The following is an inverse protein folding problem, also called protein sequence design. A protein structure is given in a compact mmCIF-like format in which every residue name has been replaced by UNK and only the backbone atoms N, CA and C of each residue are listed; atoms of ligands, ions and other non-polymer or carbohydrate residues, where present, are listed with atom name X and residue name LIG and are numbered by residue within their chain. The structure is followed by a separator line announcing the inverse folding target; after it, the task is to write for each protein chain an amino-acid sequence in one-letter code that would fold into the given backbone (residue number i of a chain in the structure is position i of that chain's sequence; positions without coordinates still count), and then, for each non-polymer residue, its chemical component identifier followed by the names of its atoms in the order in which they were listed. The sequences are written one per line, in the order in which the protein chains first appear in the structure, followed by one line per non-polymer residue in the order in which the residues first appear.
data_IF_424055187930
#
_entry.id   IF_424055187930
#
_cell.length_a   1.000
_cell.length_b   1.000
_cell.length_c   1.000
_cell.angle_alpha   90.00
_cell.angle_beta   90.00
_cell.angle_gamma   90.00
#
_symmetry.space_group_name_H-M   'P 1'
#
loop_
_entity.id
_entity.type
_entity.pdbx_description
1 polymer ?
#
# COMPACT_ATOMS: atom_id res chain seq x y z
N UNK A 1 -0.39 13.07 -38.04
CA UNK A 1 -1.32 11.77 -38.96
C UNK A 1 0.01 10.95 -39.44
N UNK A 2 1.00 11.83 -40.52
CA UNK A 2 2.19 10.94 -40.91
C UNK A 2 3.03 10.18 -40.14
N UNK A 3 3.33 11.06 -38.86
CA UNK A 3 4.34 10.96 -37.40
C UNK A 3 3.90 9.50 -36.84
N UNK A 4 2.60 9.33 -36.81
CA UNK A 4 1.90 8.04 -35.73
C UNK A 4 2.15 7.00 -36.75
N UNK A 5 1.76 7.01 -37.85
CA UNK A 5 2.23 5.58 -39.16
C UNK A 5 3.26 5.28 -38.81
N UNK A 6 4.75 6.24 -38.61
CA UNK A 6 5.82 5.73 -38.77
C UNK A 6 5.73 4.95 -37.50
N UNK A 7 5.97 5.25 -36.36
CA UNK A 7 5.92 4.04 -35.17
C UNK A 7 5.03 3.04 -35.12
N UNK A 8 4.02 2.74 -35.78
CA UNK A 8 3.38 1.50 -36.05
C UNK A 8 3.64 0.54 -37.06
N UNK A 9 4.86 0.94 -37.65
CA UNK A 9 5.30 0.51 -38.46
C UNK A 9 7.07 -0.37 -38.29
N UNK A 10 7.36 0.81 -36.60
CA UNK A 10 8.50 0.58 -36.32
C UNK A 10 9.97 0.82 -37.23
N UNK A 11 9.87 1.77 -38.41
CA UNK A 11 10.67 2.58 -39.19
C UNK A 11 11.10 4.11 -38.37
N UNK A 12 10.34 4.44 -37.40
CA UNK A 12 11.04 5.66 -36.79
C UNK A 12 12.17 5.39 -35.73
N UNK A 13 13.12 6.24 -36.12
CA UNK A 13 14.66 5.68 -35.13
C UNK A 13 14.35 6.00 -34.27
N UNK A 14 14.52 5.12 -32.99
CA UNK A 14 14.43 5.28 -31.31
C UNK A 14 15.29 6.96 -30.89
N UNK A 15 14.36 7.50 -30.46
CA UNK A 15 15.26 8.61 -29.99
C UNK A 15 16.44 7.75 -29.30
N UNK A 16 17.48 8.56 -29.66
CA UNK A 16 18.55 8.63 -29.29
C UNK A 16 18.49 8.92 -27.54
N UNK A 17 19.01 7.32 -26.94
CA UNK A 17 18.38 8.16 -25.60
C UNK A 17 19.29 8.60 -24.85
N UNK A 18 19.10 9.80 -23.99
CA UNK A 18 19.26 11.12 -23.37
C UNK A 18 20.40 10.04 -22.09
N UNK A 19 21.44 9.82 -22.85
CA UNK A 19 22.37 10.01 -21.12
C UNK A 19 22.94 10.68 -20.98
N UNK A 20 21.96 11.39 -19.73
CA UNK A 20 22.22 11.84 -18.94
C UNK A 20 23.06 11.39 -17.65
N UNK A 21 24.36 11.81 -18.04
CA UNK A 21 25.13 11.96 -16.90
C UNK A 21 24.95 12.85 -15.99
N UNK A 22 24.33 12.60 -14.95
CA UNK A 22 24.02 13.91 -13.72
C UNK A 22 25.30 14.18 -13.47
N UNK A 23 25.89 15.57 -13.64
CA UNK A 23 27.29 16.02 -13.57
C UNK A 23 28.02 15.70 -11.74
N UNK A 24 28.69 15.10 -11.96
CA UNK A 24 30.11 14.67 -11.19
C UNK A 24 29.59 13.79 -9.65
N UNK A 25 28.60 12.91 -9.68
CA UNK A 25 28.26 12.24 -9.10
C UNK A 25 29.49 10.31 -9.48
N UNK A 26 29.85 9.94 -8.76
CA UNK A 26 30.45 8.56 -8.93
C UNK A 26 29.14 7.80 -8.72
N UNK A 27 28.34 7.39 -9.61
CA UNK A 27 27.41 6.08 -9.54
C UNK A 27 28.09 5.30 -8.75
N UNK A 28 27.71 5.34 -7.25
CA UNK A 28 27.86 4.21 -6.40
C UNK A 28 27.36 2.92 -6.83
N UNK A 29 27.88 1.84 -7.61
CA UNK A 29 27.77 0.80 -7.82
C UNK A 29 27.29 0.02 -6.93
N UNK A 30 25.71 -0.54 -7.14
CA UNK A 30 25.26 -1.95 -5.89
C UNK A 30 24.90 -1.44 -4.46
N UNK A 31 24.86 -0.03 -4.17
CA UNK A 31 23.64 0.12 -3.14
C UNK A 31 22.49 1.02 -2.92
N UNK A 32 21.67 0.94 -4.30
CA UNK A 32 20.83 1.71 -4.55
C UNK A 32 19.43 0.62 -4.98
N UNK A 33 18.50 0.70 -4.49
CA UNK A 33 17.30 0.19 -4.63
C UNK A 33 15.61 0.99 -5.17
N UNK A 34 15.52 0.52 -6.12
CA UNK A 34 13.89 1.35 -6.21
C UNK A 34 12.68 0.47 -6.33
N UNK A 35 12.13 0.92 -5.48
CA UNK A 35 11.03 0.41 -5.08
C UNK A 35 9.60 0.94 -5.82
N UNK A 36 8.83 0.05 -6.36
CA UNK A 36 7.49 0.75 -6.94
C UNK A 36 6.43 0.21 -6.77
N UNK A 37 5.92 0.54 -5.73
CA UNK A 37 4.32 0.47 -4.78
C UNK A 37 3.35 1.62 -6.38
N UNK A 38 2.54 0.66 -6.12
CA UNK A 38 1.07 0.91 -7.34
C UNK A 38 0.14 1.46 -6.21
N UNK A 39 -0.50 2.74 -6.91
CA UNK A 39 -1.73 3.00 -6.76
C UNK A 39 -2.83 2.37 -6.53
N UNK A 40 -3.31 1.61 -5.64
CA UNK A 40 -4.80 0.67 -5.43
C UNK A 40 -5.64 1.33 -5.08
N UNK A 41 -6.59 0.95 -4.38
CA UNK A 41 -7.57 1.54 -3.92
C UNK A 41 -7.12 2.53 -2.74
N UNK A 42 -6.58 2.29 -1.79
CA UNK A 42 -5.38 2.93 -0.67
C UNK A 42 -4.20 2.04 -0.63
N UNK A 43 -3.79 2.59 0.90
CA UNK A 43 -2.47 3.10 1.27
C UNK A 43 -1.38 1.57 1.47
N UNK A 44 -2.32 0.42 0.81
CA UNK A 44 -1.36 -0.56 0.92
C UNK A 44 -0.14 -1.09 0.89
N UNK A 45 0.06 -1.24 -0.52
CA UNK A 45 1.29 -1.27 -1.14
C UNK A 45 2.18 -0.30 -0.84
N UNK A 46 1.88 0.92 -0.69
CA UNK A 46 2.74 2.01 -0.67
C UNK A 46 2.96 1.78 1.18
N UNK A 47 2.38 1.78 1.97
CA UNK A 47 2.62 1.26 3.52
C UNK A 47 3.59 0.32 3.44
N UNK A 48 3.25 -1.09 2.79
CA UNK A 48 4.23 -2.05 2.64
C UNK A 48 6.15 -1.89 2.16
N UNK A 49 5.90 -0.82 1.35
CA UNK A 49 7.12 -0.80 0.85
C UNK A 49 7.86 0.25 1.43
N UNK A 50 7.20 1.34 2.15
CA UNK A 50 7.37 2.28 3.20
C UNK A 50 7.97 0.96 4.56
N UNK A 51 7.39 0.22 4.90
CA UNK A 51 7.60 -0.73 5.94
C UNK A 51 9.26 -1.34 5.89
N UNK A 52 8.85 -2.58 4.50
CA UNK A 52 10.69 -2.69 3.99
C UNK A 52 11.74 -1.89 3.96
N UNK A 53 11.48 -0.77 3.26
CA UNK A 53 12.46 0.15 3.09
C UNK A 53 12.69 0.84 4.97
N UNK A 54 11.88 0.92 5.35
CA UNK A 54 12.64 1.35 6.95
C UNK A 54 13.41 0.56 7.55
N UNK A 55 13.16 -0.61 7.56
CA UNK A 55 14.02 -2.01 7.91
C UNK A 55 15.32 -1.94 7.07
N UNK A 56 14.87 -1.71 5.71
CA UNK A 56 16.69 -2.24 4.87
C UNK A 56 17.18 -0.69 5.25
N UNK A 57 17.23 0.41 5.65
CA UNK A 57 17.79 1.51 5.79
C UNK A 57 18.40 1.64 7.12
N UNK A 58 17.61 0.82 8.63
CA UNK A 58 17.96 0.08 9.97
C UNK A 58 19.41 -0.42 9.60
N UNK A 59 19.29 -1.66 8.36
CA UNK A 59 20.03 -2.78 8.38
C UNK A 59 21.39 -1.58 7.72
N UNK A 60 21.27 -1.32 6.65
CA UNK A 60 22.42 -0.39 6.08
C UNK A 60 22.28 0.90 5.62
N UNK A 61 22.64 1.80 6.94
CA UNK A 61 22.16 3.24 6.73
C UNK A 61 23.00 3.52 5.42
N UNK A 62 23.46 2.96 4.76
CA UNK A 62 23.97 4.08 3.28
C UNK A 62 23.37 3.15 2.04
N UNK A 63 22.43 2.56 2.56
CA UNK A 63 21.17 2.19 1.32
C UNK A 63 20.75 3.09 1.08
N UNK A 64 20.58 3.58 -0.45
CA UNK A 64 19.66 4.58 -1.01
C UNK A 64 18.49 3.89 -1.52
N UNK A 65 17.48 4.40 -0.90
CA UNK A 65 15.65 3.69 -1.04
C UNK A 65 15.48 4.83 -1.94
N UNK A 66 14.59 4.28 -3.28
CA UNK A 66 14.13 5.63 -4.07
C UNK A 66 12.89 5.11 -4.48
N UNK A 67 11.96 5.51 -4.48
CA UNK A 67 10.32 5.10 -4.73
C UNK A 67 9.98 5.87 -6.16
N UNK A 68 9.32 5.06 -6.66
CA UNK A 68 8.92 5.07 -8.31
C UNK A 68 7.55 5.03 -7.48
N UNK A 69 6.64 5.71 -8.09
CA UNK A 69 5.25 4.98 -7.85
C UNK A 69 4.11 6.30 -8.55
N UNK A 70 2.95 5.82 -8.62
CA UNK A 70 1.68 5.89 -9.04
C UNK A 70 0.69 6.85 -7.62
N UNK A 71 1.40 6.72 -6.74
CA UNK A 71 1.13 7.57 -5.09
C UNK A 71 1.26 8.96 -4.64
N UNK A 72 0.50 9.79 -5.61
CA UNK A 72 0.44 11.01 -5.25
C UNK A 72 0.93 11.81 -3.87
N UNK A 73 1.13 11.12 -2.77
CA UNK A 73 0.98 11.43 -1.29
C UNK A 73 3.24 11.33 -0.96
N UNK A 74 3.59 12.01 -2.09
CA UNK A 74 5.41 11.99 -1.98
C UNK A 74 5.78 12.66 -1.01
N UNK A 75 5.19 13.60 -0.11
CA UNK A 75 5.60 14.00 1.25
C UNK A 75 5.74 13.53 2.17
N UNK A 76 4.63 12.06 1.97
CA UNK A 76 4.67 11.00 3.41
C UNK A 76 6.26 10.31 3.63
N UNK A 77 7.19 10.66 2.14
CA UNK A 77 8.59 9.93 2.01
C UNK A 77 9.42 10.85 2.72
N UNK A 78 8.98 11.96 2.73
CA UNK A 78 10.17 12.80 3.47
C UNK A 78 10.72 12.91 4.95
N UNK A 79 9.78 12.64 5.85
CA UNK A 79 10.35 12.17 7.00
C UNK A 79 11.37 10.76 7.30
N UNK A 80 11.81 10.26 6.03
CA UNK A 80 12.07 9.03 6.25
C UNK A 80 13.51 9.49 5.25
N UNK A 81 13.45 10.31 4.49
CA UNK A 81 14.55 10.64 3.60
C UNK A 81 14.71 9.59 2.81
N UNK A 82 13.51 9.51 1.92
CA UNK A 82 13.62 8.84 0.72
C UNK A 82 12.78 9.74 -0.31
N UNK A 83 13.91 9.89 -1.60
CA UNK A 83 13.58 10.37 -2.56
C UNK A 83 12.20 9.65 -3.59
N UNK A 84 11.49 10.64 -4.70
CA UNK A 84 10.96 9.74 -5.23
C UNK A 84 10.29 10.34 -6.76
N UNK A 85 10.42 9.73 -7.34
CA UNK A 85 9.90 9.71 -8.50
C UNK A 85 8.07 9.34 -8.80
N UNK A 86 7.40 10.28 -9.75
CA UNK A 86 5.78 9.95 -9.31
C UNK A 86 5.50 9.86 -11.02
N UNK A 87 4.56 9.40 -11.43
CA UNK A 87 4.28 8.95 -12.57
C UNK A 87 2.58 9.23 -11.90
N UNK A 88 1.61 10.02 -12.53
CA UNK A 88 0.02 9.89 -12.21
C UNK A 88 -0.32 8.31 -12.94
N UNK A 89 -1.47 7.58 -12.44
CA UNK A 89 -2.02 6.42 -13.10
C UNK A 89 -2.71 7.27 -13.85
N UNK A 90 -3.03 5.72 -14.82
CA UNK A 90 -3.54 5.72 -16.33
C UNK A 90 -4.63 6.81 -16.17
N UNK A 91 -5.78 6.61 -15.07
CA UNK A 91 -7.11 7.32 -15.03
C UNK A 91 -7.56 8.47 -14.30
N UNK A 92 -6.00 9.44 -14.49
CA UNK A 92 -5.70 10.69 -14.19
C UNK A 92 -4.97 11.85 -15.59
N UNK A 93 -4.97 10.65 -16.76
CA UNK A 93 -4.90 10.95 -18.05
C UNK A 93 -6.09 11.04 -18.75
N UNK A 94 -6.46 12.35 -19.25
CA UNK A 94 -7.69 12.24 -20.03
C UNK A 94 -6.84 12.16 -21.40
N UNK A 95 -7.37 11.13 -22.22
CA UNK A 95 -7.36 11.04 -23.89
C UNK A 95 -6.07 10.38 -24.15
N UNK A 96 -5.42 9.43 -22.59
CA UNK A 96 -4.43 8.67 -23.37
C UNK A 96 -4.98 7.43 -22.98
N UNK A 97 -4.43 6.17 -23.75
CA UNK A 97 -4.82 4.92 -23.94
C UNK A 97 -3.84 4.33 -23.09
N UNK A 98 -4.21 3.41 -22.73
CA UNK A 98 -3.24 2.03 -21.52
C UNK A 98 -2.12 1.42 -22.40
N UNK A 99 -1.92 1.49 -23.74
CA UNK A 99 -0.81 1.33 -24.55
C UNK A 99 0.13 2.81 -24.59
N UNK A 100 -0.09 3.86 -24.87
CA UNK A 100 0.46 5.38 -24.49
C UNK A 100 0.81 5.51 -22.90
N UNK A 101 0.06 5.17 -21.88
CA UNK A 101 0.53 5.49 -20.80
C UNK A 101 1.25 4.00 -20.66
N UNK A 102 1.67 2.77 -20.92
CA UNK A 102 2.83 2.00 -20.74
C UNK A 102 4.18 2.23 -21.49
N UNK A 103 3.82 3.27 -22.58
CA UNK A 103 5.12 3.73 -22.98
C UNK A 103 5.83 4.60 -22.37
N UNK A 104 4.82 5.65 -21.65
CA UNK A 104 5.49 6.95 -20.96
C UNK A 104 5.99 5.90 -19.24
N UNK A 105 5.47 5.27 -18.83
CA UNK A 105 5.94 4.38 -17.77
C UNK A 105 6.88 3.34 -17.89
N UNK A 106 7.55 3.03 -19.58
CA UNK A 106 8.91 2.44 -19.80
C UNK A 106 9.61 3.61 -19.85
N UNK A 107 9.51 4.80 -20.05
CA UNK A 107 10.47 5.75 -20.58
C UNK A 107 10.86 6.55 -19.12
N UNK A 108 9.68 6.67 -18.48
CA UNK A 108 10.36 7.35 -16.91
C UNK A 108 10.68 6.42 -16.40
N UNK A 109 10.83 4.98 -16.01
CA UNK A 109 11.41 4.30 -15.55
C UNK A 109 12.11 3.78 -15.55
N UNK A 110 13.11 3.83 -17.06
CA UNK A 110 14.02 3.76 -17.66
C UNK A 110 14.94 4.62 -17.56
N UNK A 111 14.73 5.98 -17.41
CA UNK A 111 15.09 7.12 -17.24
C UNK A 111 15.79 7.26 -15.38
N UNK A 112 14.88 6.32 -14.83
CA UNK A 112 15.25 6.60 -13.45
C UNK A 112 16.39 5.19 -13.33
N UNK A 113 16.35 4.25 -13.99
CA UNK A 113 17.01 3.51 -13.66
C UNK A 113 18.62 3.66 -14.40
N UNK A 114 18.40 4.73 -15.03
CA UNK A 114 19.99 5.39 -15.59
C UNK A 114 20.25 6.45 -14.89
N UNK A 115 19.23 6.98 -14.23
CA UNK A 115 19.65 7.79 -13.41
C UNK A 115 20.29 7.49 -11.96
N UNK A 116 19.98 6.60 -11.73
CA UNK A 116 20.17 6.08 -10.16
C UNK A 116 21.28 4.76 -10.12
N UNK A 117 20.89 3.82 -11.31
CA UNK A 117 21.64 2.52 -11.79
C UNK A 117 21.71 1.72 -10.67
N UNK A 118 20.40 1.60 -10.02
CA UNK A 118 19.99 0.08 -8.90
C UNK A 118 20.51 -1.21 -9.02
N UNK A 119 21.05 -1.72 -7.70
CA UNK A 119 21.00 -3.09 -8.16
C UNK A 119 19.94 -4.03 -7.47
N UNK A 120 19.20 -3.64 -7.32
CA UNK A 120 17.75 -4.23 -6.98
C UNK A 120 15.98 -3.17 -7.19
N UNK A 121 15.40 -3.42 -8.33
CA UNK A 121 14.23 -3.32 -8.17
C UNK A 121 12.89 -3.92 -7.46
N UNK A 122 12.64 -3.75 -6.60
CA UNK A 122 10.89 -3.82 -5.97
C UNK A 122 9.90 -3.65 -6.35
N UNK A 123 8.81 -4.67 -6.76
CA UNK A 123 7.77 -4.01 -7.00
C UNK A 123 6.39 -4.59 -6.16
N UNK A 124 5.56 -3.54 -5.92
CA UNK A 124 4.59 -4.00 -5.17
C UNK A 124 3.09 -3.74 -5.56
N UNK A 125 2.50 -4.72 -6.50
CA UNK A 125 1.28 -4.55 -7.14
C UNK A 125 0.65 -5.78 -7.33
N UNK A 126 -0.78 -5.60 -7.74
CA UNK A 126 -1.45 -6.68 -8.34
C UNK A 126 -0.84 -7.77 -9.29
N UNK A 127 -0.71 -6.59 -10.10
CA UNK A 127 -0.70 -6.88 -11.51
C UNK A 127 0.63 -5.85 -12.08
N UNK A 128 1.89 -7.08 -12.66
CA UNK A 128 2.57 -5.58 -13.15
C UNK A 128 2.17 -4.95 -14.82
N UNK A 129 2.69 -3.59 -14.63
CA UNK A 129 2.08 -3.12 -16.11
C UNK A 129 3.27 -3.30 -17.05
N UNK A 130 3.03 -3.40 -18.16
CA UNK A 130 3.52 -3.61 -19.10
C UNK A 130 4.48 -2.96 -19.74
N UNK A 131 4.42 -1.66 -19.48
CA UNK A 131 5.81 -0.66 -19.95
C UNK A 131 7.45 -0.63 -18.81
N UNK A 132 6.27 -1.22 -17.55
CA UNK A 132 7.82 -1.56 -16.16
C UNK A 132 8.29 -2.80 -16.99
N UNK A 133 7.07 -4.24 -17.13
CA UNK A 133 8.06 -4.81 -17.50
C UNK A 133 9.08 -5.01 -18.63
N UNK A 134 8.53 -3.94 -19.82
CA UNK A 134 9.85 -3.73 -20.70
C UNK A 134 10.98 -2.87 -20.39
N UNK A 135 10.51 -1.90 -19.26
CA UNK A 135 11.83 -1.45 -18.70
C UNK A 135 13.20 -2.20 -17.96
N UNK A 136 12.55 -3.19 -16.92
CA UNK A 136 13.40 -4.29 -16.11
C UNK A 136 13.68 -5.07 -17.10
N UNK A 137 13.23 -5.69 -18.56
CA UNK A 137 13.51 -6.61 -19.63
C UNK A 137 15.29 -6.64 -19.62
N UNK A 138 16.01 -7.45 -20.34
CA UNK A 138 17.49 -7.90 -20.44
C UNK A 138 18.21 -6.57 -19.08
N UNK A 139 17.81 -6.30 -18.47
CA UNK A 139 18.60 -5.48 -17.50
C UNK A 139 19.31 -6.75 -16.11
N UNK A 140 20.49 -7.16 -17.07
CA UNK A 140 20.97 -8.75 -16.15
C UNK A 140 21.54 -8.41 -14.86
N UNK A 141 22.14 -7.10 -14.32
CA UNK A 141 22.90 -6.58 -13.56
C UNK A 141 21.62 -5.55 -12.31
N UNK A 142 20.26 -6.07 -12.37
CA UNK A 142 19.01 -6.08 -11.47
C UNK A 142 18.54 -6.74 -11.02
N UNK A 143 18.45 -7.12 -9.58
CA UNK A 143 17.84 -8.04 -9.22
C UNK A 143 16.26 -7.87 -9.02
N UNK A 144 15.37 -8.17 -9.56
CA UNK A 144 13.98 -7.88 -9.99
C UNK A 144 13.15 -8.38 -8.83
N UNK A 145 12.68 -8.36 -8.10
CA UNK A 145 11.95 -8.71 -6.87
C UNK A 145 9.91 -8.21 -7.14
N UNK A 146 9.20 -9.50 -7.22
CA UNK A 146 7.74 -9.10 -6.90
C UNK A 146 6.68 -9.06 -5.52
N UNK A 147 6.80 -8.20 -4.53
CA UNK A 147 6.12 -8.45 -3.86
C UNK A 147 4.89 -8.40 -3.74
N UNK A 148 4.64 -9.91 -4.10
CA UNK A 148 2.69 -10.58 -4.44
C UNK A 148 1.74 -11.15 -3.13
N UNK A 149 1.34 -10.67 -2.53
CA UNK A 149 0.36 -11.53 -1.64
C UNK A 149 -0.41 -12.84 -2.31
N UNK A 150 -0.36 -13.80 -1.60
CA UNK A 150 -1.26 -14.53 -1.92
C UNK A 150 -2.04 -14.69 -1.60
N UNK A 151 -2.98 -14.02 -0.40
CA UNK A 151 -4.31 -14.10 -0.49
C UNK A 151 -5.10 -13.14 -1.80
N UNK A 152 -5.94 -14.60 -2.36
CA UNK A 152 -6.77 -13.79 -3.17
C UNK A 152 -8.11 -14.60 -3.19
N UNK A 153 -9.54 -13.66 -3.36
CA UNK A 153 -10.48 -14.73 -3.14
C UNK A 153 -10.72 -16.08 -4.25
N UNK A 154 -11.37 -16.87 -3.85
CA UNK A 154 -11.48 -18.22 -4.71
C UNK A 154 -12.01 -17.74 -5.99
N UNK A 155 -11.33 -18.40 -6.75
CA UNK A 155 -11.66 -18.02 -8.63
C UNK A 155 -11.08 -16.38 -9.00
N UNK A 156 -10.50 -15.82 -8.30
CA UNK A 156 -9.87 -14.58 -8.52
C UNK A 156 -8.75 -15.18 -9.76
N UNK A 157 -8.81 -14.24 -11.03
CA UNK A 157 -7.68 -15.06 -12.12
C UNK A 157 -6.58 -14.23 -11.71
N UNK A 158 -5.20 -14.75 -11.09
CA UNK A 158 -3.70 -14.15 -11.46
C UNK A 158 -3.12 -14.12 -12.30
N UNK A 159 -2.68 -12.95 -13.55
CA UNK A 159 -1.91 -13.29 -14.55
C UNK A 159 -0.60 -13.92 -14.04
N UNK A 160 -0.47 -15.26 -14.05
CA UNK A 160 0.60 -15.72 -14.12
C UNK A 160 2.07 -15.67 -15.09
N UNK A 161 1.43 -14.70 -16.19
CA UNK A 161 2.36 -14.46 -17.46
C UNK A 161 3.58 -13.69 -16.70
N UNK A 162 2.88 -13.06 -15.76
CA UNK A 162 4.18 -11.67 -15.54
C UNK A 162 5.28 -12.17 -14.73
N UNK A 163 5.33 -13.85 -14.19
CA UNK A 163 6.34 -14.22 -12.73
C UNK A 163 7.60 -14.26 -13.75
N UNK A 164 7.96 -14.64 -14.71
CA UNK A 164 8.91 -14.77 -15.35
C UNK A 164 10.10 -13.93 -15.70
N UNK A 165 9.26 -12.68 -15.46
CA UNK A 165 10.00 -11.32 -15.63
C UNK A 165 10.67 -11.13 -14.13
N UNK A 166 11.03 -11.71 -13.51
CA UNK A 166 11.12 -11.64 -11.80
C UNK A 166 12.18 -12.79 -11.77
N UNK A 167 13.60 -12.35 -11.15
CA UNK A 167 14.22 -13.37 -10.32
C UNK A 167 13.65 -14.02 -9.33
N UNK A 168 12.60 -13.10 -8.29
CA UNK A 168 12.40 -13.55 -6.90
C UNK A 168 10.76 -13.11 -6.30
N UNK A 169 9.90 -14.00 -6.25
CA UNK A 169 8.56 -13.18 -5.60
C UNK A 169 8.79 -13.75 -4.00
N UNK A 170 8.49 -12.27 -3.70
CA UNK A 170 8.43 -12.44 -2.26
C UNK A 170 6.49 -12.34 -1.70
N UNK A 171 6.28 -13.11 -1.02
CA UNK A 171 5.12 -13.42 -0.08
C UNK A 171 5.08 -13.33 1.38
N UNK A 172 4.46 -12.03 1.35
CA UNK A 172 4.23 -11.26 2.98
C UNK A 172 3.04 -12.09 3.24
N UNK A 173 3.36 -12.72 4.66
CA UNK A 173 2.50 -13.80 5.38
C UNK A 173 0.77 -12.88 5.65
N UNK A 174 -0.37 -13.99 5.70
CA UNK A 174 -1.51 -13.11 5.94
C UNK A 174 -2.08 -14.25 6.97
N UNK A 175 -3.29 -13.76 7.35
CA UNK A 175 -3.32 -14.97 8.42
C UNK A 175 -4.58 -16.17 8.47
N UNK A 176 -4.41 -16.30 7.13
CA UNK A 176 -4.67 -17.42 6.41
C UNK A 176 -3.55 -18.00 5.71
N UNK A 177 -3.56 -19.79 6.09
CA UNK A 177 -2.71 -20.44 5.32
C UNK A 177 -2.77 -20.81 4.30
N UNK A 178 -1.64 -20.09 3.27
CA UNK A 178 -1.98 -19.95 1.82
C UNK A 178 -1.50 -21.51 1.28
N UNK A 179 -2.22 -22.03 -0.08
CA UNK A 179 -1.67 -23.05 -0.26
C UNK A 179 -0.68 -22.73 -0.88
N UNK A 180 -0.24 -24.13 -1.12
CA UNK A 180 1.39 -24.32 -1.72
C UNK A 180 0.99 -24.11 -3.10
N UNK A 181 1.96 -22.83 -3.28
CA UNK A 181 1.80 -22.59 -5.33
C UNK A 181 3.10 -23.18 -5.77
N UNK A 182 3.51 -23.44 -6.86
CA UNK A 182 4.42 -23.90 -7.43
C UNK A 182 4.49 -22.89 -8.33
N UNK A 183 5.79 -21.72 -8.39
CA UNK A 183 5.80 -20.91 -9.41
C UNK A 183 6.78 -21.41 -10.80
N UNK A 184 6.00 -21.14 -12.08
CA UNK A 184 6.46 -22.05 -13.03
C UNK A 184 7.48 -21.34 -13.23
N UNK A 185 8.50 -21.98 -14.00
CA UNK A 185 9.52 -21.05 -14.55
C UNK A 185 11.19 -20.57 -13.76
N UNK A 186 10.94 -21.72 -12.45
CA UNK A 186 12.14 -21.68 -11.47
C UNK A 186 12.45 -20.46 -11.04
N UNK A 187 11.17 -19.42 -10.59
CA UNK A 187 11.64 -18.27 -9.88
C UNK A 187 11.32 -19.08 -8.71
N UNK A 188 12.13 -18.19 -7.72
CA UNK A 188 12.06 -18.30 -6.41
C UNK A 188 10.97 -17.48 -5.45
N UNK A 189 10.65 -18.46 -4.54
CA UNK A 189 9.28 -18.24 -4.06
C UNK A 189 9.95 -18.02 -2.40
N UNK A 190 10.05 -16.89 -1.98
CA UNK A 190 10.25 -16.62 -0.55
C UNK A 190 9.24 -15.81 0.44
N UNK A 191 9.09 -16.48 1.47
CA UNK A 191 7.96 -15.56 2.57
C UNK A 191 8.13 -15.08 3.58
N UNK A 192 7.78 -14.11 3.99
CA UNK A 192 8.23 -13.43 5.43
C UNK A 192 6.86 -13.24 6.11
N UNK A 193 6.82 -12.86 7.11
CA UNK A 193 6.30 -12.61 8.39
C UNK A 193 5.28 -11.33 7.60
N UNK A 194 4.13 -11.08 7.98
CA UNK A 194 3.07 -10.09 7.86
C UNK A 194 3.89 -8.48 8.11
N UNK A 195 4.31 -7.68 7.33
CA UNK A 195 4.59 -6.77 6.82
C UNK A 195 4.01 -5.64 7.59
N UNK A 196 4.38 -4.93 9.45
CA UNK A 196 3.81 -3.87 9.76
C UNK A 196 4.32 -2.79 9.29
N UNK A 197 4.13 -1.18 9.79
CA UNK A 197 4.87 -0.22 9.11
C UNK A 197 5.65 0.07 10.92
N UNK A 198 4.81 0.33 11.78
CA UNK A 198 5.59 0.41 12.71
C UNK A 198 5.98 -0.19 13.86
N UNK A 199 6.63 -0.35 14.46
CA UNK A 199 7.05 -0.99 16.02
C UNK A 199 6.75 -0.03 16.65
N UNK A 200 6.28 -1.06 17.77
CA UNK A 200 5.23 -0.73 19.30
C UNK A 200 6.35 0.62 19.50
N UNK A 201 7.48 0.76 19.47
CA UNK A 201 7.97 1.93 19.99
C UNK A 201 8.07 3.13 19.20
N UNK A 202 7.26 3.38 18.02
CA UNK A 202 6.79 4.16 17.20
C UNK A 202 5.85 4.93 17.43
N UNK A 203 4.84 3.98 18.26
CA UNK A 203 3.49 4.66 18.69
C UNK A 203 3.39 5.54 19.74
N UNK A 204 2.70 6.73 19.60
CA UNK A 204 2.68 7.93 20.45
C UNK A 204 2.21 7.24 21.80
N UNK A 205 2.71 7.01 23.06
CA UNK A 205 2.66 7.40 24.26
C UNK A 205 0.69 8.02 24.27
N UNK A 206 -0.25 7.02 25.12
CA UNK A 206 -1.76 7.64 25.14
C UNK A 206 -1.85 8.88 25.46
N UNK A 207 -1.46 9.42 26.52
CA UNK A 207 -1.77 10.66 26.74
C UNK A 207 -1.18 11.99 25.50
N UNK A 208 -0.31 11.39 24.77
CA UNK A 208 0.25 12.56 23.64
C UNK A 208 -0.39 12.09 22.31
N UNK A 209 -1.06 10.97 22.36
CA UNK A 209 -1.94 10.72 21.02
C UNK A 209 -3.23 11.40 21.40
N UNK A 210 -3.74 11.60 22.35
CA UNK A 210 -4.65 11.74 22.92
C UNK A 210 -4.99 13.69 22.95
N UNK A 211 -4.04 13.78 23.48
CA UNK A 211 -3.76 15.31 23.05
C UNK A 211 -3.68 16.12 22.19
N UNK A 212 -2.94 15.04 20.98
CA UNK A 212 -2.87 15.88 19.67
C UNK A 212 -4.45 15.56 18.72
N UNK A 213 -5.01 14.61 19.66
CA UNK A 213 -6.58 14.41 19.08
C UNK A 213 -7.62 15.36 19.45
N UNK A 214 -6.86 16.29 20.34
CA UNK A 214 -8.09 16.93 21.11
C UNK A 214 -9.55 16.32 22.15
N UNK A 215 -8.56 14.61 22.62
CA UNK A 215 -9.70 13.73 23.14
C UNK A 215 -9.13 13.97 24.80
N UNK A 216 -10.31 14.01 25.95
CA UNK A 216 -9.94 13.81 27.65
C UNK A 216 -9.18 12.57 27.24
N UNK A 217 -8.37 12.72 28.67
CA UNK A 217 -7.73 11.94 29.31
C UNK A 217 -8.22 10.25 29.86
N UNK A 218 -9.37 10.44 30.55
CA UNK A 218 -10.42 9.84 31.13
C UNK A 218 -11.52 9.32 30.70
N UNK A 219 -11.95 9.44 29.11
CA UNK A 219 -12.77 8.79 28.26
C UNK A 219 -12.35 7.92 27.65
N UNK A 220 -13.30 7.51 27.09
CA UNK A 220 -13.41 5.52 26.31
C UNK A 220 -13.18 6.32 25.18
N UNK A 221 -12.47 5.13 24.11
CA UNK A 221 -12.13 5.82 23.04
C UNK A 221 -12.02 4.89 21.79
N UNK A 222 -13.07 4.89 20.73
CA UNK A 222 -13.03 4.23 19.93
C UNK A 222 -12.68 4.72 18.39
N UNK A 223 -11.57 3.56 17.36
CA UNK A 223 -11.35 4.62 16.80
C UNK A 223 -12.30 3.54 15.90
N UNK A 224 -12.63 4.15 14.36
CA UNK A 224 -13.25 3.78 13.63
C UNK A 224 -13.04 3.88 11.89
N UNK A 225 -12.42 2.80 11.09
CA UNK A 225 -11.95 2.96 10.02
C UNK A 225 -12.70 1.95 8.96
N UNK A 226 -13.61 2.05 8.05
CA UNK A 226 -14.39 1.25 7.29
C UNK A 226 -13.89 0.97 6.07
N UNK A 227 -12.28 1.41 5.84
CA UNK A 227 -11.75 1.60 4.72
C UNK A 227 -11.82 2.93 4.04
N UNK A 228 -11.41 3.01 2.75
CA UNK A 228 -11.31 4.62 1.75
C UNK A 228 -12.19 4.47 1.01
N UNK A 229 -13.66 4.16 1.07
CA UNK A 229 -14.73 4.34 0.32
C UNK A 229 -14.92 4.94 -1.18
N UNK A 230 -13.52 3.65 -2.04
CA UNK A 230 -13.42 3.98 -3.41
C UNK A 230 -13.76 2.80 -3.71
N UNK A 231 -14.17 1.44 -3.18
CA UNK A 231 -15.58 0.43 -3.48
C UNK A 231 -16.68 0.44 -3.56
N UNK A 232 -16.89 1.10 -2.20
CA UNK A 232 -18.60 0.65 -1.73
C UNK A 232 -18.78 2.19 -1.02
N UNK A 233 -19.55 2.83 -0.87
CA UNK A 233 -20.39 3.79 -0.24
C UNK A 233 -20.39 3.80 1.00
N UNK A 234 -19.20 4.02 1.83
CA UNK A 234 -18.98 3.61 3.31
C UNK A 234 -19.60 5.01 3.83
N UNK A 235 -20.07 5.76 3.65
CA UNK A 235 -20.75 6.86 4.45
C UNK A 235 -21.86 6.64 4.84
N UNK A 236 -22.80 6.10 4.58
CA UNK A 236 -24.23 5.23 5.13
C UNK A 236 -23.57 4.40 6.68
N UNK A 237 -22.44 3.50 6.13
CA UNK A 237 -21.94 2.95 7.22
C UNK A 237 -21.59 3.21 8.08
N UNK A 238 -20.73 3.93 8.16
CA UNK A 238 -19.98 5.16 8.99
C UNK A 238 -20.73 5.84 10.07
N UNK A 239 -22.27 6.24 9.39
CA UNK A 239 -23.05 6.93 10.11
C UNK A 239 -23.58 5.80 10.67
N UNK A 240 -24.18 4.93 10.97
CA UNK A 240 -24.66 3.75 10.87
C UNK A 240 -24.05 3.70 12.17
N UNK A 241 -22.49 2.94 12.24
CA UNK A 241 -21.81 2.77 13.21
C UNK A 241 -21.14 4.10 14.40
N UNK A 242 -21.59 5.18 13.81
CA UNK A 242 -21.44 6.51 14.88
C UNK A 242 -22.63 6.85 15.99
N UNK A 243 -24.03 6.08 14.69
CA UNK A 243 -25.20 6.30 15.96
C UNK A 243 -24.95 5.21 16.59
N UNK A 244 -24.93 3.93 16.74
CA UNK A 244 -25.27 2.92 17.55
C UNK A 244 -23.91 3.08 18.93
N UNK A 245 -22.34 3.63 18.50
CA UNK A 245 -21.27 3.71 19.51
C UNK A 245 -21.92 4.96 20.49
N UNK A 246 -22.52 5.81 20.15
CA UNK A 246 -22.82 7.41 20.35
C UNK A 246 -23.73 7.41 21.24
N UNK A 247 -24.93 5.83 21.16
CA UNK A 247 -25.68 5.77 22.27
C UNK A 247 -25.23 5.58 23.58
N UNK A 248 -23.85 5.45 24.12
CA UNK A 248 -23.31 5.06 25.19
C UNK A 248 -23.09 6.45 25.68
N UNK A 249 -22.82 6.84 26.79
CA UNK A 249 -22.82 7.78 27.51
C UNK A 249 -20.76 7.98 27.82
N UNK A 250 -20.23 9.04 27.34
CA UNK A 250 -18.85 8.93 27.45
C UNK A 250 -17.78 8.33 26.61
N UNK A 251 -18.27 7.78 25.91
CA UNK A 251 -17.57 8.00 24.39
C UNK A 251 -17.34 8.85 23.43
N UNK A 252 -15.70 9.04 23.04
CA UNK A 252 -15.26 9.49 22.03
C UNK A 252 -15.02 8.50 20.63
N UNK A 253 -15.45 9.26 19.76
CA UNK A 253 -14.84 8.27 18.92
C UNK A 253 -13.89 9.38 17.95
N UNK A 254 -12.97 8.42 16.98
CA UNK A 254 -11.81 8.94 16.18
C UNK A 254 -12.02 8.54 14.67
N UNK A 255 -12.66 9.00 13.95
CA UNK A 255 -12.81 8.81 12.46
C UNK A 255 -11.67 8.67 11.63
N UNK A 256 -11.28 7.71 11.55
CA UNK A 256 -10.01 7.88 10.37
C UNK A 256 -10.80 7.79 8.70
N UNK A 257 -9.90 9.06 8.61
CA UNK A 257 -10.06 9.50 7.20
C UNK A 257 -8.70 9.01 6.33
N UNK A 258 -8.98 8.50 5.14
CA UNK A 258 -7.89 8.36 4.22
C UNK A 258 -7.31 9.05 3.87
N UNK A 259 -6.19 9.93 3.66
CA UNK A 259 -5.78 10.92 3.25
C UNK A 259 -5.78 11.19 1.19
N UNK A 260 -6.28 9.96 0.87
CA UNK A 260 -6.24 9.66 -0.79
C UNK A 260 -8.13 9.77 -1.02
N UNK A 261 -8.56 9.44 0.05
CA UNK A 261 -10.24 9.46 -0.42
C UNK A 261 -10.91 11.13 -0.06
N UNK A 262 -12.35 10.74 -0.26
CA UNK A 262 -13.02 12.29 -0.25
C UNK A 262 -12.78 12.29 1.07
N UNK A 263 -13.30 13.36 1.24
CA UNK A 263 -13.38 14.48 3.34
C UNK A 263 -14.58 13.71 3.48
N UNK A 264 -14.70 13.55 4.93
CA UNK A 264 -15.81 12.93 5.84
C UNK A 264 -15.92 14.29 6.39
N UNK A 265 -17.70 14.60 5.85
CA UNK A 265 -17.79 15.83 6.78
C UNK A 265 -19.13 15.05 8.10
N UNK A 266 -18.42 14.94 8.94
CA UNK A 266 -19.08 14.97 10.06
C UNK A 266 -18.84 15.99 11.22
N UNK A 267 -19.95 16.17 11.99
CA UNK A 267 -20.11 17.64 12.85
C UNK A 267 -20.49 17.17 13.65
N UNK A 268 -20.59 15.84 14.67
CA UNK A 268 -21.13 15.37 15.52
C UNK A 268 -20.49 15.54 17.08
N UNK A 269 -21.19 15.71 18.01
CA UNK A 269 -20.26 15.96 19.58
C UNK A 269 -19.58 14.66 19.92
N UNK A 270 -18.38 14.41 20.28
CA UNK A 270 -17.44 13.79 20.56
C UNK A 270 -16.77 12.71 19.26
N UNK A 271 -16.96 13.39 18.41
CA UNK A 271 -16.90 12.68 17.07
C UNK A 271 -15.08 13.53 16.60
N UNK A 272 -14.17 12.68 16.30
CA UNK A 272 -12.74 13.32 16.24
C UNK A 272 -12.38 13.40 14.63
N UNK A 273 -11.64 13.87 13.86
CA UNK A 273 -12.09 13.02 12.38
C UNK A 273 -10.02 13.32 12.63
N UNK A 274 -9.41 12.20 12.11
CA UNK A 274 -8.15 11.36 11.97
C UNK A 274 -7.78 11.66 10.62
N UNK A 275 -6.91 12.70 10.48
CA UNK A 275 -6.38 12.68 8.88
C UNK A 275 -5.12 12.48 8.69
N UNK A 276 -4.27 11.67 9.14
CA UNK A 276 -2.88 10.94 9.34
C UNK A 276 -2.72 10.09 9.03
N UNK A 277 -1.00 10.37 8.43
CA UNK A 277 -0.52 8.81 8.34
C UNK A 277 1.02 8.52 8.81
N UNK A 278 0.89 7.36 9.33
CA UNK A 278 0.42 6.27 9.87
C UNK A 278 -0.58 6.47 10.90
N UNK A 279 -2.14 5.89 10.68
CA UNK A 279 -3.37 6.00 11.88
C UNK A 279 -2.47 5.49 12.78
N UNK A 280 -1.79 4.12 12.97
CA UNK A 280 -1.52 3.94 13.59
C UNK A 280 -0.70 4.48 14.78
N UNK A 281 -0.33 5.17 14.16
CA UNK A 281 0.73 5.78 15.76
C UNK A 281 -0.32 5.92 16.68
N UNK A 282 -1.48 6.13 16.37
CA UNK A 282 -2.21 6.75 17.69
C UNK A 282 -2.39 5.71 17.96
N UNK A 283 -2.30 4.45 18.48
CA UNK A 283 -2.97 3.64 18.93
C UNK A 283 -3.34 3.33 20.04
N UNK A 284 -2.06 3.29 20.84
CA UNK A 284 -1.98 3.55 22.10
C UNK A 284 -3.07 4.59 22.62
N UNK A 285 -3.75 5.38 22.23
CA UNK A 285 -4.64 6.38 22.82
C UNK A 285 -6.10 5.77 22.12
N UNK A 286 -6.22 4.76 22.04
CA UNK A 286 -7.57 4.02 21.86
C UNK A 286 -7.42 2.99 22.85
N UNK A 287 -8.89 2.13 22.73
CA UNK A 287 -9.91 1.46 23.75
C UNK A 287 -10.26 0.44 22.87
N UNK A 288 -10.74 0.35 22.01
CA UNK A 288 -11.35 -0.48 20.78
C UNK A 288 -11.26 0.19 19.47
N UNK A 289 -10.99 -0.70 18.52
CA UNK A 289 -11.45 -0.16 17.01
C UNK A 289 -12.49 -0.99 16.69
N UNK A 290 -12.99 -0.29 15.53
CA UNK A 290 -14.27 -0.84 14.26
C UNK A 290 -13.23 -0.64 13.41
N UNK A 291 -13.32 -1.62 12.18
CA UNK A 291 -12.48 -1.39 11.01
C UNK A 291 -12.66 -2.97 9.62
N UNK A 292 -12.45 -2.51 8.72
CA UNK A 292 -13.03 -3.51 7.85
C UNK A 292 -11.68 -3.94 8.04
N UNK A 293 -11.34 -5.20 7.09
CA UNK A 293 -10.27 -6.66 7.28
C UNK A 293 -9.10 -6.08 6.52
N UNK A 294 -8.97 -4.89 5.85
CA UNK A 294 -7.65 -4.56 5.47
C UNK A 294 -6.58 -5.19 5.58
N UNK A 295 -5.74 -5.56 4.97
CA UNK A 295 -3.89 -6.03 5.39
C UNK A 295 -3.58 -5.80 5.98
N UNK A 296 -2.83 -4.36 6.15
CA UNK A 296 -2.28 -3.71 6.67
C UNK A 296 -2.83 -3.24 8.13
N UNK A 297 -4.72 -2.67 8.47
CA UNK A 297 -4.82 -2.07 9.28
C UNK A 297 -5.45 -3.68 10.20
N UNK A 298 -5.26 -5.02 9.73
CA UNK A 298 -5.66 -5.69 10.60
C UNK A 298 -4.35 -6.75 11.11
N UNK A 299 -3.35 -6.61 10.30
CA UNK A 299 -2.06 -6.56 10.81
C UNK A 299 -1.20 -5.38 12.03
N UNK A 300 -1.45 -4.59 11.76
CA UNK A 300 -1.51 -3.75 12.97
C UNK A 300 -2.33 -3.41 14.31
N UNK A 301 -3.36 -3.97 14.07
CA UNK A 301 -4.06 -4.09 15.32
C UNK A 301 -3.96 -5.50 15.94
N UNK A 302 -3.44 -6.69 14.95
CA UNK A 302 -3.16 -8.16 15.53
C UNK A 302 -1.93 -7.67 16.25
N UNK A 303 -0.99 -6.75 15.79
CA UNK A 303 0.44 -6.55 16.28
C UNK A 303 -0.04 -5.31 17.66
N UNK A 304 -0.44 -4.98 17.76
CA UNK A 304 -0.70 -3.40 18.87
C UNK A 304 -1.57 -4.29 20.01
N UNK A 305 -2.10 -5.43 19.57
CA UNK A 305 -2.97 -6.09 20.86
C UNK A 305 -4.34 -5.39 20.93
N UNK A 306 -5.09 -4.37 19.59
CA UNK A 306 -6.19 -3.85 20.13
C UNK A 306 -7.82 -4.74 20.39
N UNK A 307 -8.44 -4.72 21.30
CA UNK A 307 -9.88 -5.22 20.83
C UNK A 307 -10.55 -4.34 19.41
N UNK A 308 -11.14 -5.35 18.46
CA UNK A 308 -11.36 -5.13 17.34
C UNK A 308 -12.71 -6.19 17.02
N UNK A 309 -13.68 -4.85 16.48
CA UNK A 309 -14.85 -5.10 15.83
C UNK A 309 -14.66 -5.18 14.38
N UNK A 310 -14.63 -6.30 13.53
CA UNK A 310 -14.26 -6.23 11.92
C UNK A 310 -15.92 -5.92 11.08
N UNK A 311 -15.44 -5.31 10.33
CA UNK A 311 -16.77 -4.96 9.62
C UNK A 311 -16.53 -5.05 8.21
N UNK A 312 -16.11 -6.22 7.45
CA UNK A 312 -15.09 -6.59 6.57
C UNK A 312 -15.71 -6.34 5.25
N UNK A 313 -14.85 -5.51 4.07
CA UNK A 313 -15.85 -5.33 2.61
C UNK A 313 -15.80 -6.48 1.96
N UNK A 314 -17.06 -6.85 1.85
CA UNK A 314 -17.50 -8.11 0.87
C UNK A 314 -17.52 -8.08 -0.43
N UNK A 315 -17.17 -6.72 -0.95
CA UNK A 315 -17.40 -6.22 -2.34
C UNK A 315 -15.72 -6.35 -2.22
N UNK A 316 -15.02 -6.60 -2.09
CA UNK A 316 -13.55 -6.87 -2.69
C UNK A 316 -13.34 -7.55 -3.46
N UNK A 317 -12.97 -7.54 -4.66
CA UNK A 317 -12.53 -8.21 -6.01
C UNK A 317 -11.26 -8.94 -5.59
N UNK A 318 -10.49 -9.31 -5.29
CA UNK A 318 -9.83 -10.07 -5.29
C UNK A 318 -8.95 -10.16 -3.82
N UNK A 319 -9.20 -9.49 -2.92
CA UNK A 319 -8.80 -9.54 -1.14
C UNK A 319 -9.97 -10.04 -0.56
N UNK A 320 -9.66 -11.17 0.25
CA UNK A 320 -10.64 -12.18 0.99
C UNK A 320 -10.62 -11.35 2.50
N UNK A 321 -11.37 -10.39 3.16
CA UNK A 321 -11.24 -9.99 4.19
C UNK A 321 -12.10 -10.63 4.97
N UNK A 322 -13.38 -11.43 4.80
CA UNK A 322 -14.04 -11.82 5.64
C UNK A 322 -13.37 -13.13 5.78
N UNK A 323 -12.46 -13.93 5.20
CA UNK A 323 -11.55 -15.18 5.58
C UNK A 323 -10.61 -14.53 6.42
N UNK A 324 -10.01 -13.40 6.06
CA UNK A 324 -8.78 -12.83 7.18
C UNK A 324 -9.52 -12.66 8.44
N UNK A 325 -10.72 -11.69 8.59
CA UNK A 325 -11.67 -11.87 9.69
C UNK A 325 -12.06 -12.51 10.65
N UNK A 326 -12.56 -13.87 9.93
CA UNK A 326 -12.59 -14.64 10.62
C UNK A 326 -11.83 -15.79 11.71
N UNK A 327 -10.55 -15.65 10.95
CA UNK A 327 -9.09 -15.87 11.96
C UNK A 327 -9.23 -15.16 13.27
N UNK A 328 -9.37 -14.15 13.53
CA UNK A 328 -9.20 -13.21 14.42
C UNK A 328 -10.59 -13.91 15.27
N UNK A 329 -11.98 -13.83 15.18
CA UNK A 329 -12.97 -14.26 15.73
C UNK A 329 -12.22 -16.19 16.71
N UNK A 330 -12.29 -16.51 15.79
CA UNK A 330 -11.86 -17.88 15.68
C UNK A 330 -10.37 -18.22 16.54
N UNK A 331 -9.94 -17.41 16.85
CA UNK A 331 -8.78 -17.35 17.25
C UNK A 331 -8.78 -16.37 18.65
N UNK A 332 -10.22 -15.66 18.73
CA UNK A 332 -10.71 -15.15 20.11
C UNK A 332 -9.90 -13.74 20.39
N UNK A 333 -9.39 -13.04 19.35
CA UNK A 333 -9.25 -11.86 19.79
C UNK A 333 -9.73 -10.78 18.69
N UNK A 334 -11.02 -10.67 18.12
CA UNK A 334 -11.90 -10.05 17.38
C UNK A 334 -13.22 -10.50 17.26
N UNK A 335 -13.98 -9.48 16.88
CA UNK A 335 -15.00 -9.94 16.68
C UNK A 335 -15.38 -9.50 15.20
N UNK A 336 -16.53 -10.50 14.31
CA UNK A 336 -17.11 -10.66 12.85
C UNK A 336 -18.75 -10.10 13.01
N UNK A 337 -18.57 -8.28 12.41
CA UNK A 337 -20.60 -8.42 12.23
C UNK A 337 -20.17 -8.25 10.27
N UNK A 338 -21.36 -8.76 9.81
CA UNK A 338 -21.19 -9.34 8.37
C UNK A 338 -22.06 -8.54 7.44
N UNK A 339 -23.11 -7.89 8.63
CA UNK A 339 -24.26 -7.19 7.45
C UNK A 339 -24.67 -5.86 9.30
N UNK A 340 -25.37 -4.99 8.82
CA UNK A 340 -26.25 -4.05 9.27
C UNK A 340 -26.58 -4.28 10.89
N UNK A 341 -27.40 -5.57 10.72
CA UNK A 341 -28.71 -6.02 11.58
C UNK A 341 -27.76 -6.69 12.65
N UNK A 342 -26.22 -7.45 12.18
CA UNK A 342 -25.70 -7.90 13.96
C UNK A 342 -25.14 -7.02 14.37
#
# INVERSE_FOLDING_TARGET
MLLIGLELVGLRPQPKRLQLNPAGRPLARGNCVIMFPTNGVGFGHFTRMLALAKRMKKDDSNLEVIFFTTMPTLHLLKPHGIPAHHISGPKYFQGIDSQEWNALLEEELTFCFETHNPSMFVFDGAFPYRGMLRAIEGRKNLNKIWMRRGMFRKGARIPVDSVQHFDVIVRPGDAIDEQEEELEHGVELMRCPPMVLLDETDLLPREKARYRLGIPQDCRVVYVQLGAGQINDITSEIRITLDEILKHDGIHVVLGESMIGSRIDVELPNVHVLRDYPNSQYFKGFDAVVQAGGYNSFHETRAFGLPVLFYPNLETGMDDQLARCLVAEDEGWGYVVKTRTE
#
